data_IF_661391701663
#
_entry.id   IF_661391701663
#
_cell.length_a   1.000
_cell.length_b   1.000
_cell.length_c   1.000
_cell.angle_alpha   90.00
_cell.angle_beta   90.00
_cell.angle_gamma   90.00
#
_symmetry.space_group_name_H-M   'P 1'
#
loop_
_entity.id
_entity.type
_entity.pdbx_description
1 polymer ?
#
# COMPACT_ATOMS: atom_id res chain seq x y z
N UNK A 1 3.40 -18.16 21.15
CA UNK A 1 2.49 -18.18 19.41
C UNK A 1 1.88 -18.92 19.64
N UNK A 2 0.73 -18.66 19.22
CA UNK A 2 -0.66 -19.64 19.16
C UNK A 2 -1.22 -19.32 17.75
N UNK A 3 -1.37 -20.61 16.96
CA UNK A 3 -1.34 -21.23 15.82
C UNK A 3 -2.98 -20.56 15.45
N UNK A 4 -3.44 -20.09 14.83
CA UNK A 4 -4.95 -20.07 14.28
C UNK A 4 -4.64 -21.46 12.96
N UNK A 5 -5.00 -22.00 13.36
CA UNK A 5 -5.12 -23.55 12.43
C UNK A 5 -6.25 -24.05 12.74
N UNK A 6 -7.64 -23.40 12.21
CA UNK A 6 -8.93 -23.48 12.73
C UNK A 6 -9.99 -23.33 11.38
N UNK A 7 -9.72 -23.39 10.73
CA UNK A 7 -10.46 -23.70 9.47
C UNK A 7 -10.42 -24.31 8.45
N UNK A 8 -9.53 -25.07 8.04
CA UNK A 8 -9.80 -25.90 7.43
C UNK A 8 -9.98 -27.29 7.57
N UNK A 9 -10.83 -27.45 8.37
CA UNK A 9 -11.25 -29.21 9.19
C UNK A 9 -13.03 -29.15 8.49
N UNK A 10 -13.43 -28.60 7.85
CA UNK A 10 -15.01 -28.38 7.55
C UNK A 10 -15.55 -29.08 6.47
N UNK A 11 -14.28 -28.49 5.36
CA UNK A 11 -14.83 -29.17 3.73
C UNK A 11 -13.91 -30.73 4.03
N UNK A 12 -13.76 -31.06 4.67
CA UNK A 12 -13.32 -32.82 4.86
C UNK A 12 -13.87 -33.68 5.31
N UNK A 13 -15.24 -33.46 5.64
CA UNK A 13 -15.90 -34.09 6.42
C UNK A 13 -16.87 -34.79 5.55
N UNK A 14 -17.25 -34.24 4.48
CA UNK A 14 -18.52 -34.65 3.26
C UNK A 14 -18.18 -35.74 2.17
N UNK A 15 -17.26 -36.61 2.22
CA UNK A 15 -16.41 -37.37 1.17
C UNK A 15 -16.31 -38.34 1.55
N UNK A 16 -16.25 -39.35 2.79
CA UNK A 16 -16.59 -40.34 3.57
C UNK A 16 -17.43 -41.01 3.92
N UNK A 17 -18.84 -41.15 2.89
CA UNK A 17 -19.95 -42.03 2.73
C UNK A 17 -20.15 -42.04 1.11
N UNK A 18 -19.77 -42.54 0.69
CA UNK A 18 -19.21 -43.34 -0.81
C UNK A 18 -19.68 -44.90 -0.09
N UNK A 19 -21.00 -45.21 0.28
CA UNK A 19 -21.63 -46.54 0.49
C UNK A 19 -21.11 -47.29 -0.97
N UNK A 20 -20.29 -48.41 -1.27
CA UNK A 20 -20.46 -49.11 -2.41
C UNK A 20 -21.88 -49.37 -2.97
N UNK A 21 -22.53 -48.88 -2.82
CA UNK A 21 -23.70 -48.91 -3.75
C UNK A 21 -23.95 -49.99 -4.97
N UNK A 22 -24.64 -50.82 -5.22
CA UNK A 22 -24.85 -51.51 -6.76
C UNK A 22 -25.13 -50.67 -7.68
N UNK A 23 -24.18 -50.23 -8.80
CA UNK A 23 -24.60 -49.98 -10.04
C UNK A 23 -26.43 -50.06 -9.97
N UNK A 24 -27.19 -49.38 -10.05
CA UNK A 24 -28.37 -49.09 -10.89
C UNK A 24 -28.35 -48.81 -11.62
N UNK A 25 -28.57 -49.97 -13.01
CA UNK A 25 -28.64 -49.23 -14.61
C UNK A 25 -30.23 -48.41 -14.76
N UNK A 26 -31.22 -48.76 -14.27
CA UNK A 26 -32.37 -48.39 -14.89
C UNK A 26 -33.12 -47.27 -13.50
N UNK A 27 -33.72 -46.22 -14.27
CA UNK A 27 -34.46 -45.32 -13.68
C UNK A 27 -33.76 -43.69 -14.18
N UNK A 28 -34.34 -42.52 -13.68
CA UNK A 28 -33.96 -41.16 -14.13
C UNK A 28 -33.88 -40.37 -12.83
N UNK A 29 -33.49 -39.55 -13.27
CA UNK A 29 -32.65 -38.25 -12.13
C UNK A 29 -33.76 -37.48 -12.57
N UNK A 30 -34.80 -37.21 -11.97
CA UNK A 30 -35.65 -36.09 -12.42
C UNK A 30 -35.98 -34.67 -10.66
N UNK A 31 -36.36 -33.54 -11.42
CA UNK A 31 -35.94 -32.77 -10.60
C UNK A 31 -34.47 -31.73 -9.97
N UNK A 32 -33.91 -32.13 -10.87
CA UNK A 32 -32.08 -31.67 -11.05
C UNK A 32 -32.42 -30.16 -10.60
N UNK A 33 -31.67 -30.40 -9.34
CA UNK A 33 -31.17 -28.77 -8.57
C UNK A 33 -29.69 -28.32 -8.92
N UNK A 34 -28.76 -27.19 -9.09
CA UNK A 34 -27.40 -27.30 -8.98
C UNK A 34 -27.24 -26.26 -8.17
N UNK A 35 -26.42 -26.36 -6.77
CA UNK A 35 -25.73 -25.41 -5.87
C UNK A 35 -24.57 -25.11 -6.75
N UNK A 36 -23.97 -23.91 -6.78
CA UNK A 36 -23.18 -22.96 -7.18
C UNK A 36 -22.42 -22.46 -5.93
N UNK A 37 -21.10 -22.53 -5.61
CA UNK A 37 -20.42 -21.69 -4.95
C UNK A 37 -18.77 -20.67 -5.67
N UNK A 38 -18.83 -19.68 -5.35
CA UNK A 38 -17.50 -19.12 -5.70
C UNK A 38 -16.20 -19.14 -4.71
N UNK A 39 -15.53 -19.41 -4.79
CA UNK A 39 -14.16 -19.51 -3.41
C UNK A 39 -13.31 -18.73 -4.40
N UNK A 40 -12.87 -17.48 -3.64
CA UNK A 40 -11.92 -16.78 -4.01
C UNK A 40 -10.58 -17.02 -3.40
N UNK A 41 -9.58 -17.38 -3.44
CA UNK A 41 -8.62 -17.76 -3.07
C UNK A 41 -7.43 -16.17 -3.67
N UNK A 42 -6.89 -15.65 -2.05
CA UNK A 42 -6.17 -14.35 -2.59
C UNK A 42 -4.89 -14.67 -2.00
N UNK A 43 -3.55 -14.18 -2.97
CA UNK A 43 -2.33 -14.60 -2.27
C UNK A 43 -2.15 -13.53 -1.52
N UNK A 44 -1.37 -13.62 -0.36
CA UNK A 44 -0.85 -12.92 0.52
C UNK A 44 0.07 -12.15 0.18
N UNK A 45 0.06 -10.76 0.35
CA UNK A 45 1.13 -9.89 -0.48
C UNK A 45 1.94 -9.25 1.03
N UNK A 46 3.28 -9.67 0.78
CA UNK A 46 4.29 -8.59 1.83
C UNK A 46 4.69 -7.61 1.23
N UNK A 47 4.19 -6.24 1.40
CA UNK A 47 5.09 -4.78 1.21
C UNK A 47 6.32 -4.94 1.95
N UNK A 48 6.86 -4.48 1.23
CA UNK A 48 8.50 -3.84 1.37
C UNK A 48 8.46 -1.88 1.19
N UNK A 49 8.39 -1.02 1.68
CA UNK A 49 8.48 0.35 1.85
C UNK A 49 9.78 0.85 2.37
N UNK A 50 10.54 1.17 1.17
CA UNK A 50 12.11 1.81 1.74
C UNK A 50 11.75 3.60 0.86
N UNK A 51 12.56 4.21 2.01
CA UNK A 51 12.81 5.52 1.67
C UNK A 51 14.19 6.24 2.50
N UNK A 52 14.80 6.83 0.71
CA UNK A 52 16.12 7.13 0.76
C UNK A 52 16.43 8.15 0.82
N UNK A 53 16.96 9.24 1.65
CA UNK A 53 16.74 10.57 1.89
C UNK A 53 18.20 11.02 0.75
N UNK A 54 17.84 12.14 0.66
CA UNK A 54 18.61 13.04 -0.55
C UNK A 54 20.12 13.09 0.19
N UNK A 55 21.23 12.75 0.00
CA UNK A 55 22.25 13.15 0.52
C UNK A 55 23.17 15.03 0.60
N UNK A 56 23.52 15.25 1.31
CA UNK A 56 24.28 16.73 0.96
C UNK A 56 23.14 18.04 0.98
N UNK A 57 21.72 17.70 1.72
CA UNK A 57 20.97 18.60 2.00
C UNK A 57 21.20 19.69 2.95
N UNK A 58 21.15 20.78 2.98
CA UNK A 58 21.66 21.92 4.16
C UNK A 58 20.72 22.59 4.45
N UNK A 59 20.62 22.96 5.50
CA UNK A 59 19.34 23.62 6.47
C UNK A 59 19.79 24.81 5.77
N UNK A 60 18.10 25.71 5.53
CA UNK A 60 18.15 27.32 5.32
C UNK A 60 18.91 27.08 3.75
N UNK A 61 19.15 25.94 3.01
CA UNK A 61 19.35 26.63 1.49
C UNK A 61 17.85 26.25 0.85
N UNK A 62 18.60 27.36 -0.27
CA UNK A 62 17.07 27.50 -0.84
C UNK A 62 16.58 26.19 -1.91
N UNK A 63 15.84 25.54 -1.60
CA UNK A 63 15.12 24.36 -2.25
C UNK A 63 15.12 25.38 -3.90
N UNK A 64 15.74 24.32 -5.17
CA UNK A 64 15.49 24.73 -6.46
C UNK A 64 13.74 24.63 -7.00
N UNK A 65 13.10 25.35 -7.32
CA UNK A 65 11.53 25.27 -7.66
C UNK A 65 11.14 23.61 -7.88
N UNK A 66 9.85 23.40 -7.29
CA UNK A 66 9.02 22.18 -7.35
C UNK A 66 9.50 20.95 -8.24
N UNK A 67 10.24 21.19 -9.15
CA UNK A 67 10.79 20.02 -9.56
C UNK A 67 11.91 19.52 -8.91
N UNK A 68 12.69 20.50 -7.93
CA UNK A 68 13.83 19.90 -7.57
C UNK A 68 14.05 20.63 -6.11
N UNK A 69 12.71 20.36 -5.00
CA UNK A 69 13.10 20.59 -4.19
C UNK A 69 12.34 18.64 -3.66
N UNK A 70 13.22 18.27 -4.21
CA UNK A 70 13.49 16.76 -3.69
C UNK A 70 14.32 16.15 -2.49
N UNK A 71 13.43 15.72 -1.14
CA UNK A 71 14.17 15.43 -0.37
C UNK A 71 15.03 13.95 0.14
N UNK A 72 14.11 13.24 -0.70
CA UNK A 72 14.08 11.51 -0.49
C UNK A 72 13.38 10.92 -2.12
N UNK A 73 13.61 9.71 -1.73
CA UNK A 73 13.13 9.15 -2.81
C UNK A 73 12.73 7.77 -2.48
N UNK A 74 11.71 7.17 -2.91
CA UNK A 74 10.94 5.68 -2.20
C UNK A 74 10.66 5.09 -3.11
N UNK A 75 10.52 4.10 -2.49
CA UNK A 75 10.15 2.54 -3.39
C UNK A 75 8.68 1.74 -2.87
N UNK A 76 7.74 1.64 -3.08
CA UNK A 76 7.13 0.39 -2.44
C UNK A 76 6.82 -0.76 -3.62
N UNK A 77 7.28 -1.59 -2.73
CA UNK A 77 7.41 -3.20 -3.26
C UNK A 77 7.16 -4.31 -2.94
N UNK A 78 6.29 -5.26 -3.94
CA UNK A 78 5.43 -6.32 -3.25
C UNK A 78 6.96 -7.80 -3.35
N UNK A 79 7.19 -8.51 -2.14
CA UNK A 79 8.08 -9.39 -1.85
C UNK A 79 8.20 -10.15 -2.71
N UNK A 80 6.46 -10.49 -2.51
CA UNK A 80 6.64 -12.01 -3.27
C UNK A 80 7.09 -12.35 -5.26
N UNK A 81 7.64 -13.33 -5.79
CA UNK A 81 8.09 -12.70 -6.99
C UNK A 81 6.70 -13.28 -7.82
N UNK A 82 6.58 -12.67 -8.94
CA UNK A 82 5.42 -12.86 -9.95
C UNK A 82 4.33 -12.03 -9.33
N UNK A 83 4.01 -11.95 -7.75
CA UNK A 83 2.94 -10.72 -7.47
C UNK A 83 2.58 -9.96 -7.86
N UNK A 84 1.67 -9.52 -8.39
CA UNK A 84 1.12 -8.02 -8.71
C UNK A 84 0.06 -7.76 -7.96
N UNK A 85 -0.45 -6.15 -7.74
CA UNK A 85 -1.78 -5.68 -7.43
C UNK A 85 -1.63 -3.66 -7.58
N UNK A 86 -2.82 -3.02 -7.25
CA UNK A 86 -2.93 -1.88 -7.43
C UNK A 86 -1.76 -1.21 -6.12
N UNK A 87 -1.08 -0.96 -6.09
CA UNK A 87 -0.22 -0.26 -4.87
C UNK A 87 -0.32 1.20 -4.66
N UNK A 88 -0.75 1.13 -3.63
CA UNK A 88 -1.09 2.74 -2.92
C UNK A 88 -0.33 3.76 -2.22
N UNK A 89 -0.29 4.67 -2.39
CA UNK A 89 0.97 5.82 -1.48
C UNK A 89 -0.29 6.91 -0.67
N UNK A 90 0.13 6.86 0.45
CA UNK A 90 -0.66 8.60 1.30
C UNK A 90 0.28 9.62 0.44
N UNK A 91 -0.30 10.64 0.33
CA UNK A 91 0.03 11.43 -0.38
C UNK A 91 0.03 12.81 0.58
N UNK A 92 -1.25 12.72 1.31
CA UNK A 92 -1.89 13.69 2.23
C UNK A 92 -2.57 13.13 3.58
N UNK A 93 -2.21 14.30 4.62
CA UNK A 93 -3.01 14.31 5.50
C UNK A 93 -4.42 14.50 5.56
N UNK A 94 -5.19 14.42 6.31
CA UNK A 94 -7.19 15.02 6.36
C UNK A 94 -7.18 16.13 5.90
N UNK A 95 -7.81 16.94 5.28
CA UNK A 95 -7.94 18.59 5.09
C UNK A 95 -6.49 19.25 4.77
N UNK A 96 -5.25 18.65 4.39
CA UNK A 96 -3.94 19.01 4.08
C UNK A 96 -3.71 18.53 2.75
N UNK A 97 -2.93 19.13 1.76
CA UNK A 97 -2.36 18.54 0.61
C UNK A 97 -1.02 18.00 0.62
N UNK A 98 -0.56 18.38 2.33
CA UNK A 98 0.77 18.12 2.68
C UNK A 98 1.40 17.31 3.92
N UNK A 99 1.93 17.23 4.25
CA UNK A 99 2.50 16.23 5.45
C UNK A 99 3.47 17.38 6.55
N UNK A 100 3.55 17.34 7.51
CA UNK A 100 4.34 18.40 8.26
C UNK A 100 5.04 17.82 9.18
N UNK A 101 6.27 17.80 9.51
CA UNK A 101 7.30 17.37 10.66
C UNK A 101 8.32 18.20 11.29
N UNK A 102 8.67 18.34 12.28
CA UNK A 102 9.69 19.29 12.85
C UNK A 102 11.06 18.61 13.19
N UNK A 103 12.06 19.18 13.25
CA UNK A 103 13.64 18.69 14.08
C UNK A 103 13.18 18.05 15.05
N UNK A 104 13.77 17.02 15.65
CA UNK A 104 13.62 16.65 16.72
C UNK A 104 14.52 17.36 17.98
N UNK A 105 13.43 17.77 19.21
CA UNK A 105 13.91 18.70 19.98
C UNK A 105 13.38 19.75 19.79
N UNK A 106 12.77 20.31 18.70
CA UNK A 106 12.23 21.83 18.31
C UNK A 106 10.60 21.56 17.74
N UNK A 107 9.58 20.75 18.04
CA UNK A 107 8.91 20.81 18.23
C UNK A 107 8.19 21.88 18.12
N UNK A 108 6.70 22.32 17.42
CA UNK A 108 6.34 23.88 17.05
C UNK A 108 7.48 25.04 16.85
N UNK A 109 8.90 24.59 16.56
CA UNK A 109 9.15 25.86 16.11
C UNK A 109 8.82 26.19 14.79
N UNK A 110 8.17 27.35 14.12
CA UNK A 110 8.32 27.70 12.78
C UNK A 110 9.73 27.45 11.96
N UNK A 111 10.66 27.82 12.44
CA UNK A 111 11.93 27.29 11.64
C UNK A 111 12.50 26.30 11.64
N UNK A 112 12.17 25.29 12.12
CA UNK A 112 12.02 23.99 12.18
C UNK A 112 11.19 22.81 11.46
N UNK A 113 10.20 23.47 11.42
CA UNK A 113 9.04 22.90 10.32
C UNK A 113 9.37 22.44 9.29
N UNK A 114 9.54 21.24 8.76
CA UNK A 114 9.66 20.59 7.43
C UNK A 114 8.32 20.49 6.72
N UNK A 115 7.43 20.91 5.75
CA UNK A 115 6.43 20.61 5.11
C UNK A 115 6.83 19.65 3.80
N UNK A 116 6.10 19.04 3.34
CA UNK A 116 6.69 18.13 2.28
C UNK A 116 4.95 17.16 1.51
N UNK A 117 5.86 16.44 0.30
CA UNK A 117 4.69 16.31 -0.19
C UNK A 117 5.26 15.17 -0.82
N UNK A 118 3.87 14.11 -1.24
CA UNK A 118 4.69 12.64 -1.81
C UNK A 118 4.16 12.63 -3.67
N UNK A 119 5.40 11.70 -3.94
CA UNK A 119 4.72 12.06 -5.81
C UNK A 119 5.07 10.94 -6.38
N UNK A 120 4.03 10.01 -6.92
CA UNK A 120 4.46 8.72 -7.89
C UNK A 120 5.88 9.12 -9.13
N UNK A 121 5.69 8.43 -9.08
CA UNK A 121 7.19 8.47 -10.69
C UNK A 121 6.54 8.22 -12.21
N UNK A 122 5.09 7.34 -11.58
CA UNK A 122 4.12 7.02 -12.79
C UNK A 122 3.27 8.15 -13.03
N UNK A 123 3.10 7.70 -14.16
CA UNK A 123 1.61 9.09 -14.92
C UNK A 123 0.19 7.71 -14.42
N UNK A 124 0.80 6.98 -15.09
CA UNK A 124 -0.48 5.54 -14.91
C UNK A 124 -1.11 5.61 -13.03
N UNK A 125 -1.70 6.05 -12.58
CA UNK A 125 -2.11 6.39 -11.62
C UNK A 125 -3.66 7.14 -11.77
N UNK A 126 -4.09 6.95 -10.16
CA UNK A 126 -5.56 7.47 -9.88
C UNK A 126 -5.65 7.77 -8.65
N UNK A 127 -6.55 8.17 -8.08
CA UNK A 127 -6.52 9.00 -6.47
C UNK A 127 -7.91 8.41 -5.97
N UNK A 128 -7.68 7.82 -4.87
CA UNK A 128 -9.08 8.14 -3.41
C UNK A 128 -8.78 8.69 -2.36
N UNK A 129 -10.11 9.49 -2.10
CA UNK A 129 -9.81 9.88 -0.72
C UNK A 129 -10.61 9.03 0.23
N UNK A 130 -9.96 8.83 1.43
CA UNK A 130 -10.58 8.25 2.34
C UNK A 130 -10.32 9.12 3.85
N UNK A 131 -10.64 8.56 5.33
CA UNK A 131 -10.53 9.46 6.49
C UNK A 131 -9.01 9.98 7.06
N UNK A 132 -7.98 8.95 6.13
CA UNK A 132 -6.97 9.18 7.05
C UNK A 132 -5.92 9.85 5.82
N UNK A 133 -6.54 10.49 4.73
CA UNK A 133 -5.65 11.08 3.88
C UNK A 133 -6.14 10.87 1.95
N UNK A 134 -5.29 11.60 0.90
CA UNK A 134 -6.03 10.69 0.08
C UNK A 134 -4.70 10.04 -0.30
N UNK A 135 -4.69 8.80 -1.29
CA UNK A 135 -4.09 8.21 -1.35
C UNK A 135 -4.22 7.90 -3.13
N UNK A 136 -2.73 7.92 -3.88
CA UNK A 136 -2.52 7.89 -5.39
C UNK A 136 -2.48 6.45 -5.54
N UNK A 137 -2.94 5.74 -6.41
CA UNK A 137 -2.60 4.20 -6.88
C UNK A 137 -2.34 4.01 -8.18
N UNK A 138 -1.68 2.76 -8.26
CA UNK A 138 -1.27 2.74 -9.75
C UNK A 138 -2.93 2.02 -10.36
N UNK A 139 -3.31 2.40 -11.66
CA UNK A 139 -4.43 1.86 -12.42
C UNK A 139 -3.79 0.42 -12.51
N UNK A 140 -2.97 -0.17 -13.14
CA UNK A 140 -2.80 -0.95 -13.40
C UNK A 140 -1.89 -1.72 -12.13
N UNK A 141 -1.92 -3.38 -12.12
CA UNK A 141 -1.54 -4.08 -11.22
C UNK A 141 0.10 -4.28 -11.68
N UNK A 142 0.81 -3.64 -10.60
CA UNK A 142 2.51 -3.60 -10.62
C UNK A 142 2.77 -4.46 -9.11
N UNK A 143 4.41 -4.90 -9.40
CA UNK A 143 5.12 -5.04 -7.90
C UNK A 143 5.83 -4.26 -7.43
N UNK A 144 5.68 -2.86 -7.84
CA UNK A 144 6.70 -2.28 -7.77
C UNK A 144 6.29 -0.29 -8.14
N UNK A 145 5.97 0.22 -6.98
CA UNK A 145 5.68 1.85 -7.69
C UNK A 145 6.71 2.59 -6.69
N UNK A 146 7.36 3.14 -7.83
CA UNK A 146 8.57 4.58 -6.95
C UNK A 146 7.59 5.64 -6.90
N UNK A 147 8.38 6.38 -5.97
CA UNK A 147 8.00 7.82 -5.65
C UNK A 147 9.26 8.60 -4.90
N UNK A 148 8.64 9.63 -5.34
CA UNK A 148 9.46 11.18 -4.16
C UNK A 148 9.30 11.46 -3.64
N UNK A 149 9.77 12.23 -2.62
CA UNK A 149 9.48 12.94 -1.50
C UNK A 149 9.88 14.37 -1.93
N UNK A 150 9.22 15.86 -1.57
CA UNK A 150 9.57 16.82 -2.28
C UNK A 150 9.23 18.23 -0.68
N UNK A 151 9.88 18.64 -0.51
CA UNK A 151 9.77 19.91 0.52
C UNK A 151 8.93 21.01 -0.69
N UNK A 152 8.00 21.40 0.18
CA UNK A 152 6.91 22.28 -0.22
C UNK A 152 7.42 23.84 -0.47
N UNK A 153 8.03 24.21 0.62
CA UNK A 153 8.89 25.53 0.83
C UNK A 153 9.93 25.64 0.11
N UNK A 154 10.04 26.89 -0.49
CA UNK A 154 11.01 27.44 -1.27
C UNK A 154 12.60 27.70 -0.22
N UNK A 155 12.56 27.09 0.93
CA UNK A 155 13.60 27.19 1.54
C UNK A 155 13.54 25.48 2.51
N UNK A 156 14.31 25.28 2.77
CA UNK A 156 14.63 24.04 3.56
C UNK A 156 14.50 24.71 5.15
N UNK A 157 14.05 24.08 6.35
CA UNK A 157 13.81 24.76 7.32
C UNK A 157 15.41 24.17 8.10
N UNK A 158 15.33 25.10 9.26
CA UNK A 158 17.13 25.16 9.75
C UNK A 158 17.68 23.75 10.07
N UNK A 159 18.85 23.66 9.95
CA UNK A 159 19.68 22.04 10.21
C UNK A 159 19.18 21.54 11.54
N UNK A 160 18.47 20.39 11.52
CA UNK A 160 18.39 19.06 12.31
C UNK A 160 18.13 17.86 11.92
N UNK A 161 17.20 17.21 12.55
CA UNK A 161 16.97 15.60 12.37
C UNK A 161 15.66 15.40 12.31
N UNK A 162 14.98 15.34 11.04
CA UNK A 162 14.05 15.25 10.40
C UNK A 162 13.56 13.97 9.96
N UNK A 163 11.94 13.28 10.58
CA UNK A 163 11.80 11.92 10.23
C UNK A 163 10.34 12.50 9.36
N UNK A 164 10.83 11.92 8.07
CA UNK A 164 9.74 11.88 7.39
C UNK A 164 8.93 10.74 6.91
N UNK A 165 8.10 10.38 6.60
CA UNK A 165 7.15 8.70 7.03
C UNK A 165 6.27 8.93 5.60
N UNK A 166 6.33 7.76 5.19
CA UNK A 166 5.47 7.72 4.03
C UNK A 166 4.84 6.44 4.16
N UNK A 167 3.51 6.23 4.28
CA UNK A 167 2.57 5.20 4.15
C UNK A 167 1.96 4.71 2.73
N UNK A 168 2.32 3.12 2.54
CA UNK A 168 2.02 2.71 1.50
C UNK A 168 1.25 1.47 1.40
N UNK A 169 0.19 1.33 0.66
CA UNK A 169 -0.88 -0.18 0.99
C UNK A 169 -1.03 -1.15 -0.62
N UNK A 170 -1.80 -1.89 -0.61
CA UNK A 170 -2.43 -1.83 -1.51
C UNK A 170 -3.79 -1.31 -1.83
N UNK A 171 -4.14 -1.07 -2.89
CA UNK A 171 -5.88 -0.53 -3.31
C UNK A 171 -6.33 -2.11 -3.85
N UNK A 172 -7.85 -2.22 -3.35
CA UNK A 172 -8.67 -3.54 -3.91
C UNK A 172 -10.07 -2.64 -4.02
N UNK A 173 -10.38 -2.36 -5.27
CA UNK A 173 -11.31 -1.54 -5.96
C UNK A 173 -12.48 -2.35 -5.26
#
# INVERSE_FOLDING_TARGET
MKMRLLTALVAAGCFSQMAVASLVTTGSIVNKTTATATLTLSQPITLENTLTPVEGLKGGASTPTLATGLIANGNLKIKETGATAHLALNTSTPGNNSFVTYATGHENAADYKLEYMVYPKSSDTDYIVTSDGVYIFSTNNVNNFGYTVSAVASKLPKAGSYVISVTGGVYNP
#
